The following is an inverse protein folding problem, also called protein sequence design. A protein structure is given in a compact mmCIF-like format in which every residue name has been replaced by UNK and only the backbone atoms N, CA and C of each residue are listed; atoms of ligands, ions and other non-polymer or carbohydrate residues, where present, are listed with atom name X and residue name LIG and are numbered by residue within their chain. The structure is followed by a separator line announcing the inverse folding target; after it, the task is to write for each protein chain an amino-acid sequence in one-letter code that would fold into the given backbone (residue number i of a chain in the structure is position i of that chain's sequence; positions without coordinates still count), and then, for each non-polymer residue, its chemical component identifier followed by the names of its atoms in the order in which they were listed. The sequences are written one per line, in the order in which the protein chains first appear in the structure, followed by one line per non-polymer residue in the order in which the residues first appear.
data_IF_634624959906
#
_entry.id   IF_634624959906
#
_cell.length_a   1.000
_cell.length_b   1.000
_cell.length_c   1.000
_cell.angle_alpha   90.00
_cell.angle_beta   90.00
_cell.angle_gamma   90.00
#
_symmetry.space_group_name_H-M   'P 1'
#
loop_
_entity.id
_entity.type
_entity.pdbx_description
1 polymer ?
#
# COMPACT_ATOMS: atom_id res chain seq x y z
N UNK A 1 -10.98 -4.09 -16.99
CA UNK A 1 -11.40 -5.14 -16.17
C UNK A 1 -12.11 -4.54 -14.88
N UNK A 2 -13.00 -4.71 -14.06
CA UNK A 2 -13.48 -4.33 -13.09
C UNK A 2 -12.70 -5.50 -11.98
N UNK A 3 -11.91 -5.18 -11.28
CA UNK A 3 -11.13 -6.44 -10.09
C UNK A 3 -12.25 -6.31 -8.64
N UNK A 4 -12.79 -6.99 -8.36
CA UNK A 4 -13.85 -7.41 -7.26
C UNK A 4 -12.42 -6.72 -5.76
N UNK A 5 -13.07 -5.69 -5.17
CA UNK A 5 -12.25 -5.04 -3.66
C UNK A 5 -12.76 -5.64 -2.88
N UNK A 6 -12.60 -6.60 -2.31
CA UNK A 6 -13.10 -7.10 -0.94
C UNK A 6 -12.06 -6.22 0.28
N UNK A 7 -13.46 -6.00 1.27
CA UNK A 7 -12.99 -5.40 2.80
C UNK A 7 -12.27 -5.54 3.44
N UNK A 8 -11.38 -4.99 3.67
CA UNK A 8 -10.38 -5.79 4.61
C UNK A 8 -11.09 -6.39 5.82
N UNK A 9 -10.16 -7.40 6.66
CA UNK A 9 -10.57 -8.30 7.99
C UNK A 9 -9.57 -7.85 8.77
N UNK A 10 -8.74 -6.88 8.88
CA UNK A 10 -8.12 -6.47 10.08
C UNK A 10 -7.50 -5.15 9.88
N UNK A 11 -8.66 -4.38 10.48
CA UNK A 11 -9.22 -2.67 10.28
C UNK A 11 -7.84 -2.15 11.37
N UNK A 12 -7.30 -2.86 12.56
CA UNK A 12 -6.19 -3.21 13.45
C UNK A 12 -4.41 -2.86 12.84
N UNK A 13 -4.38 -3.41 12.09
CA UNK A 13 -2.85 -3.92 11.09
C UNK A 13 -2.82 -4.09 10.11
N UNK A 14 -1.71 -4.86 9.59
CA UNK A 14 -1.30 -4.45 7.72
C UNK A 14 -1.27 -3.65 7.29
N UNK A 15 -2.04 -3.31 5.98
CA UNK A 15 -1.86 -2.38 4.99
C UNK A 15 -2.77 -1.05 5.84
N UNK A 16 -4.12 -1.52 6.06
CA UNK A 16 -5.19 -1.18 6.51
C UNK A 16 -4.46 -0.44 7.77
N UNK A 17 -4.14 -0.62 8.83
CA UNK A 17 -3.55 0.05 9.94
C UNK A 17 -2.41 0.49 9.99
N UNK A 18 -1.71 0.88 9.05
CA UNK A 18 -0.28 1.21 8.44
C UNK A 18 -0.68 2.46 7.28
N UNK A 19 -1.80 2.48 7.05
CA UNK A 19 -2.51 3.89 6.58
C UNK A 19 -3.52 4.67 7.41
N UNK A 20 -4.07 4.15 8.51
CA UNK A 20 -4.47 4.68 9.54
C UNK A 20 -3.93 5.26 10.25
N UNK A 21 -2.89 4.98 11.00
CA UNK A 21 -1.44 5.55 11.50
C UNK A 21 -0.66 6.57 10.66
N UNK A 22 -0.82 6.70 9.69
CA UNK A 22 -0.51 7.82 8.58
C UNK A 22 -1.34 9.38 8.60
N UNK A 23 -2.70 8.86 9.08
CA UNK A 23 -3.44 9.69 8.66
C UNK A 23 -4.53 9.75 7.31
N UNK A 24 -3.64 9.11 6.49
CA UNK A 24 -4.03 8.74 5.13
C UNK A 24 -5.48 8.43 5.25
N UNK A 25 -6.70 8.33 3.66
CA UNK A 25 -7.85 7.53 3.69
C UNK A 25 -7.91 5.99 3.28
N UNK A 26 -7.71 5.53 4.36
CA UNK A 26 -7.89 4.20 4.63
C UNK A 26 -8.38 3.54 3.65
N UNK A 27 -9.68 3.67 3.10
CA UNK A 27 -10.58 3.46 2.49
C UNK A 27 -9.85 3.46 0.72
N UNK A 28 -9.76 4.86 0.65
CA UNK A 28 -9.59 5.25 -0.86
C UNK A 28 -8.02 4.27 -1.03
N UNK A 29 -6.65 4.58 -0.11
CA UNK A 29 -5.66 3.56 -0.10
C UNK A 29 -5.65 2.10 -0.83
N UNK A 30 -6.59 1.66 0.19
CA UNK A 30 -7.26 0.01 0.33
C UNK A 30 -7.51 -0.07 -1.29
N UNK A 31 -8.48 0.72 -1.89
CA UNK A 31 -9.22 0.44 -3.25
C UNK A 31 -8.31 0.48 -3.96
N UNK A 32 -7.30 2.02 -3.86
CA UNK A 32 -5.90 1.75 -5.32
C UNK A 32 -4.92 1.11 -5.05
N UNK A 33 -4.74 0.57 -3.80
CA UNK A 33 -3.68 -0.87 -4.09
C UNK A 33 -4.15 -1.75 -4.36
N UNK A 34 -5.37 -2.60 -4.13
CA UNK A 34 -5.82 -3.49 -4.26
C UNK A 34 -5.69 -3.28 -5.86
N UNK A 35 -6.45 -2.84 -6.48
CA UNK A 35 -6.63 -2.54 -7.79
C UNK A 35 -5.13 -2.52 -8.71
N UNK A 36 -4.36 -2.03 -8.20
CA UNK A 36 -3.26 -2.13 -8.59
C UNK A 36 -2.13 -3.41 -8.64
N UNK A 37 -2.10 -4.27 -7.56
CA UNK A 37 -1.92 -5.25 -7.36
C UNK A 37 -2.43 -6.31 -8.15
N UNK A 38 -3.78 -6.47 -8.14
CA UNK A 38 -4.50 -7.10 -9.07
C UNK A 38 -3.92 -6.86 -10.40
N UNK A 39 -4.12 -5.80 -10.94
CA UNK A 39 -3.29 -5.71 -12.43
C UNK A 39 -1.84 -6.23 -12.02
N UNK A 40 -1.01 -5.87 -11.68
CA UNK A 40 0.38 -6.20 -12.05
C UNK A 40 0.59 -8.08 -11.73
N UNK A 41 -0.27 -8.55 -10.79
CA UNK A 41 -0.37 -10.30 -10.84
C UNK A 41 -1.30 -10.70 -11.34
N UNK A 42 -1.93 -10.43 -11.59
CA UNK A 42 -3.50 -11.08 -12.35
C UNK A 42 -4.77 -12.28 -10.91
N UNK A 43 -3.94 -11.62 -9.89
CA UNK A 43 -4.69 -12.33 -8.31
C UNK A 43 -6.14 -11.76 -8.52
N UNK A 44 -6.13 -12.77 -7.26
CA UNK A 44 -7.85 -13.04 -7.28
C UNK A 44 -7.93 -12.18 -5.50
N UNK A 45 -9.38 -11.42 -5.94
CA UNK A 45 -9.52 -10.46 -4.81
C UNK A 45 -9.47 -10.93 -3.58
N UNK A 46 -9.44 -12.18 -3.13
CA UNK A 46 -9.04 -13.21 -1.85
C UNK A 46 -7.46 -12.57 -1.72
N UNK A 47 -6.71 -13.39 -2.65
CA UNK A 47 -5.58 -12.81 -2.36
C UNK A 47 -4.50 -11.48 -2.06
N UNK A 48 -5.52 -10.70 -2.87
CA UNK A 48 -5.39 -9.32 -2.29
C UNK A 48 -5.38 -9.06 -1.34
N UNK A 49 -6.84 -8.89 -0.35
CA UNK A 49 -6.91 -9.12 0.46
C UNK A 49 -5.90 -9.83 1.65
N UNK A 50 -5.82 -11.20 1.82
CA UNK A 50 -4.80 -11.64 2.44
C UNK A 50 -3.19 -11.21 2.99
N UNK A 51 -2.90 -10.45 1.47
CA UNK A 51 -1.60 -9.96 1.32
C UNK A 51 -1.64 -8.43 2.23
N UNK A 52 -2.21 -7.81 1.96
CA UNK A 52 -2.81 -6.72 2.39
C UNK A 52 -3.59 -6.36 3.98
N UNK A 53 -3.57 -7.90 4.68
CA UNK A 53 -3.61 -8.30 6.09
C UNK A 53 -2.77 -8.38 6.50
N UNK A 54 -1.92 -8.93 6.00
CA UNK A 54 -0.63 -9.44 6.51
C UNK A 54 0.37 -8.21 6.62
N UNK A 55 1.57 -9.15 7.76
CA UNK A 55 2.63 -8.44 8.00
C UNK A 55 3.47 -7.92 6.70
N UNK A 56 3.16 -8.69 5.16
CA UNK A 56 3.81 -7.96 3.92
C UNK A 56 3.61 -7.10 3.54
N UNK A 57 1.52 -6.98 3.69
CA UNK A 57 0.92 -5.78 3.53
C UNK A 57 1.28 -4.56 4.65
N UNK A 58 1.45 -4.78 5.93
CA UNK A 58 2.24 -3.68 6.50
C UNK A 58 3.69 -3.18 6.19
N UNK A 59 4.54 -4.15 5.47
CA UNK A 59 5.82 -3.75 5.13
C UNK A 59 5.79 -3.14 3.90
N UNK A 60 4.45 -3.56 2.84
CA UNK A 60 4.45 -2.60 1.78
C UNK A 60 3.90 -1.12 2.01
N UNK A 61 3.17 -0.91 3.03
CA UNK A 61 2.78 0.14 3.20
C UNK A 61 3.87 1.01 3.83
N UNK A 62 4.88 0.59 4.28
CA UNK A 62 5.99 1.29 4.79
C UNK A 62 7.15 1.35 3.98
N UNK A 63 6.90 1.09 2.55
CA UNK A 63 8.46 0.83 1.62
C UNK A 63 7.96 2.37 0.53
N UNK A 64 9.34 2.64 0.02
CA UNK A 64 9.16 3.57 -1.01
C UNK A 64 10.70 3.49 -1.17
N UNK A 65 11.28 3.32 -2.78
CA UNK A 65 12.56 3.64 -3.20
C UNK A 65 13.89 4.55 -2.58
N UNK A 66 13.50 5.13 -1.72
CA UNK A 66 13.86 6.18 -1.21
C UNK A 66 15.10 6.72 -1.25
N UNK A 67 15.72 7.83 -2.28
CA UNK A 67 17.37 7.75 -1.63
C UNK A 67 17.98 8.98 -0.66
N UNK A 68 17.39 8.67 0.57
CA UNK A 68 17.31 9.21 1.55
C UNK A 68 18.99 9.95 2.12
N UNK A 69 18.63 11.29 2.31
CA UNK A 69 19.48 12.01 3.40
C UNK A 69 19.04 12.83 4.39
N UNK A 70 19.16 12.03 5.97
CA UNK A 70 19.21 12.76 7.21
C UNK A 70 18.69 11.46 7.87
N UNK A 71 19.84 12.03 9.25
CA UNK A 71 20.48 11.16 10.17
C UNK A 71 18.63 10.84 10.82
N UNK A 72 18.24 9.69 11.84
CA UNK A 72 17.35 9.45 12.58
C UNK A 72 16.26 9.06 11.96
N UNK A 73 16.39 7.43 11.71
CA UNK A 73 15.36 6.70 10.90
C UNK A 73 13.96 6.60 11.97
N UNK A 74 12.75 7.64 10.70
CA UNK A 74 11.90 6.88 10.19
C UNK A 74 11.68 6.95 8.85
N UNK A 75 11.58 6.31 7.72
CA UNK A 75 10.57 6.53 6.86
C UNK A 75 9.16 6.02 7.53
N UNK A 76 7.88 6.66 7.16
CA UNK A 76 6.74 6.54 7.18
C UNK A 76 5.97 6.51 6.25
N UNK A 77 4.61 6.15 6.15
CA UNK A 77 4.03 6.79 5.00
C UNK A 77 3.74 8.18 4.26
N UNK A 78 4.58 9.17 5.75
CA UNK A 78 4.98 10.00 4.36
C UNK A 78 5.58 10.55 3.40
N UNK A 79 6.51 9.46 3.08
CA UNK A 79 6.80 9.61 1.96
C UNK A 79 5.85 9.35 0.62
N UNK A 80 4.78 9.25 0.76
CA UNK A 80 3.53 9.76 -0.09
C UNK A 80 3.11 11.29 -0.68
N UNK A 81 3.73 12.29 0.82
CA UNK A 81 3.35 13.12 0.54
C UNK A 81 4.18 14.19 -0.54
N UNK A 82 5.48 13.83 -0.80
CA UNK A 82 6.66 14.06 -1.95
C UNK A 82 6.19 14.56 -3.14
N UNK A 83 4.73 15.51 -2.97
CA UNK A 83 4.32 15.96 -4.53
C UNK A 83 3.48 14.93 -4.78
N UNK A 84 3.87 14.00 -5.23
CA UNK A 84 2.91 12.47 -5.86
C UNK A 84 1.74 12.34 -5.52
N UNK A 85 0.38 12.16 -6.35
CA UNK A 85 -0.75 11.61 -5.97
C UNK A 85 -0.78 10.83 -5.59
N UNK A 86 -1.56 10.06 -4.74
CA UNK A 86 -1.46 8.62 -3.76
C UNK A 86 -1.44 7.71 -4.69
N UNK A 87 -2.57 7.73 -5.63
CA UNK A 87 -2.60 6.29 -7.02
C UNK A 87 -0.91 6.60 -7.88
N UNK A 88 -0.09 7.47 -7.98
CA UNK A 88 1.36 7.13 -8.48
C UNK A 88 1.85 6.77 -7.23
N UNK A 89 2.15 7.06 -6.36
CA UNK A 89 2.74 5.93 -4.93
C UNK A 89 2.74 4.61 -4.84
N UNK A 90 1.58 4.35 -4.80
CA UNK A 90 0.81 3.37 -4.84
C UNK A 90 1.48 2.09 -6.42
N UNK A 91 1.16 3.24 -7.62
CA UNK A 91 2.14 1.83 -8.80
C UNK A 91 3.00 2.19 -8.97
N UNK A 92 3.83 3.16 -8.04
CA UNK A 92 5.68 3.20 -8.03
C UNK A 92 6.02 2.00 -6.90
N UNK A 93 5.13 2.00 -5.71
CA UNK A 93 5.21 0.62 -4.58
C UNK A 93 5.33 -0.64 -5.45
N UNK A 94 4.32 -1.02 -6.17
CA UNK A 94 3.79 -1.99 -6.81
C UNK A 94 4.79 -2.58 -8.00
N UNK A 95 5.42 -1.18 -8.54
CA UNK A 95 6.41 -1.59 -9.92
C UNK A 95 7.14 -2.11 -8.46
N UNK A 96 7.94 -1.46 -8.13
CA UNK A 96 9.10 -2.23 -7.24
C UNK A 96 8.94 -3.55 -6.36
N UNK A 97 8.25 -3.80 -6.07
CA UNK A 97 7.80 -4.61 -5.19
C UNK A 97 7.51 -6.32 -5.81
N UNK A 98 6.45 -6.01 -7.21
CA UNK A 98 6.28 -7.28 -8.06
C UNK A 98 6.94 -7.23 -9.46
N UNK A 99 8.25 -6.30 -9.60
CA UNK A 99 9.32 -6.56 -10.42
C UNK A 99 10.12 -7.64 -10.17
#
# INVERSE_FOLDING_TARGET
MTTTILPTTNETWGFWGSMGHAEADQSQAWALTSTAIAKATDGTPEAMRTFLDSRQGRHFADAEPAPAIGPRGQAKASELFNGRTLAEAVNAAVATWIA
#
